data_IF_469484387313
#
_entry.id   IF_469484387313
#
_cell.length_a   1.000
_cell.length_b   1.000
_cell.length_c   1.000
_cell.angle_alpha   90.00
_cell.angle_beta   90.00
_cell.angle_gamma   90.00
#
_symmetry.space_group_name_H-M   'P 1'
#
loop_
_entity.id
_entity.type
_entity.pdbx_description
1 polymer ?
#
# COMPACT_ATOMS: atom_id res chain seq x y z
N UNK A 1 3.54 -31.76 12.25
CA UNK A 1 2.95 -30.45 13.59
C UNK A 1 1.42 -29.80 13.02
N UNK A 2 0.82 -29.26 14.12
CA UNK A 2 -0.52 -29.36 13.55
C UNK A 2 -0.22 -27.31 14.00
N UNK A 3 -1.09 -26.79 13.05
CA UNK A 3 -0.70 -25.46 12.77
C UNK A 3 -1.97 -24.67 13.14
N UNK A 4 -2.05 -24.13 14.51
CA UNK A 4 -3.11 -22.97 14.42
C UNK A 4 -3.29 -21.42 14.46
N UNK A 5 -3.92 -21.22 13.35
CA UNK A 5 -3.78 -19.97 12.42
C UNK A 5 -4.84 -19.32 12.56
N UNK A 6 -5.42 -18.90 14.16
CA UNK A 6 -6.53 -18.08 14.45
C UNK A 6 -6.55 -16.33 13.89
N UNK A 7 -7.59 -15.72 13.25
CA UNK A 7 -7.24 -14.62 12.63
C UNK A 7 -7.23 -13.37 13.94
N UNK A 8 -7.62 -13.79 15.29
CA UNK A 8 -7.51 -13.13 16.27
C UNK A 8 -5.73 -12.67 16.54
N UNK A 9 -5.51 -13.65 16.38
CA UNK A 9 -3.79 -13.98 17.03
C UNK A 9 -2.97 -13.06 15.67
N UNK A 10 -3.07 -12.85 13.97
CA UNK A 10 -2.85 -12.11 13.56
C UNK A 10 -3.67 -11.25 13.53
N UNK A 11 -4.48 -10.50 13.75
CA UNK A 11 -4.78 -8.94 14.22
C UNK A 11 -4.01 -8.41 15.48
N UNK A 12 -4.01 -9.73 16.33
CA UNK A 12 -3.30 -9.26 17.49
C UNK A 12 -1.78 -8.37 17.57
N UNK A 13 -1.67 -9.05 16.47
CA UNK A 13 -0.20 -9.27 15.93
C UNK A 13 0.17 -7.74 15.06
N UNK A 14 -0.78 -8.14 14.47
CA UNK A 14 -0.80 -6.82 13.88
C UNK A 14 -0.66 -5.39 14.28
N UNK A 15 -1.30 -5.52 15.75
CA UNK A 15 -1.43 -4.35 16.74
C UNK A 15 -0.24 -3.81 17.58
N UNK A 16 1.14 -4.78 17.64
CA UNK A 16 2.00 -4.72 18.02
C UNK A 16 2.77 -3.66 18.37
N UNK A 17 2.43 -2.21 16.52
CA UNK A 17 3.34 -1.40 16.77
C UNK A 17 2.20 -0.45 17.91
N UNK A 18 1.18 -0.50 17.66
CA UNK A 18 0.28 0.37 18.31
C UNK A 18 0.14 0.79 19.82
N UNK A 19 0.64 -1.06 19.90
CA UNK A 19 0.68 -1.54 21.47
C UNK A 19 2.24 -0.97 22.30
N UNK A 20 3.53 -0.89 21.09
CA UNK A 20 4.65 0.13 21.70
C UNK A 20 4.21 1.04 21.74
N UNK A 21 3.63 2.14 20.59
CA UNK A 21 3.58 3.29 21.13
C UNK A 21 2.70 3.70 21.78
N UNK A 22 2.08 3.21 22.43
CA UNK A 22 1.10 3.31 23.53
C UNK A 22 1.56 3.11 24.52
N UNK A 23 2.69 2.21 25.25
CA UNK A 23 3.53 1.89 26.15
C UNK A 23 4.67 2.88 26.54
N UNK A 24 4.69 3.66 24.96
CA UNK A 24 5.82 4.77 25.72
C UNK A 24 5.23 6.13 25.28
N UNK A 25 4.23 6.42 25.59
CA UNK A 25 2.89 7.61 25.39
C UNK A 25 3.50 8.53 24.24
N UNK A 26 3.64 7.82 22.68
CA UNK A 26 3.20 8.12 21.58
C UNK A 26 2.19 8.43 21.14
N UNK A 27 1.20 7.36 21.42
CA UNK A 27 -0.03 7.52 20.62
C UNK A 27 -1.05 7.99 21.93
N UNK A 28 -1.83 8.77 21.42
CA UNK A 28 -2.84 9.29 21.62
C UNK A 28 -4.11 8.47 21.46
N UNK A 29 -4.64 8.24 22.63
CA UNK A 29 -6.61 7.60 22.30
C UNK A 29 -7.10 8.51 21.99
N UNK A 30 -6.88 9.84 21.87
CA UNK A 30 -7.92 10.99 20.92
C UNK A 30 -7.34 11.21 19.77
N UNK A 31 -8.23 10.88 18.34
CA UNK A 31 -7.28 10.99 17.09
C UNK A 31 -6.86 12.33 17.07
N UNK A 32 -7.49 13.22 17.42
CA UNK A 32 -6.86 14.83 17.63
C UNK A 32 -5.63 14.93 17.62
N UNK A 33 -5.19 14.07 18.58
CA UNK A 33 -3.62 14.65 18.94
C UNK A 33 -2.80 12.96 18.70
N UNK A 34 -3.29 12.19 17.26
CA UNK A 34 -2.81 11.28 16.92
C UNK A 34 -1.91 11.65 15.53
N UNK A 35 -0.80 11.55 14.85
CA UNK A 35 -0.55 12.20 13.45
C UNK A 35 -0.75 11.25 12.69
N UNK A 36 -0.78 9.92 12.48
CA UNK A 36 -1.07 8.54 12.15
C UNK A 36 -2.71 8.56 11.64
N UNK A 37 -3.61 9.65 12.34
CA UNK A 37 -4.87 9.43 12.26
C UNK A 37 -5.71 10.38 11.37
N UNK A 38 -5.06 10.74 10.28
CA UNK A 38 -5.32 12.23 9.69
C UNK A 38 -5.77 13.28 10.35
N UNK A 39 -4.63 13.75 11.36
CA UNK A 39 -5.16 14.90 11.81
C UNK A 39 -3.75 15.78 11.69
N UNK A 40 -2.61 15.23 11.69
CA UNK A 40 -1.22 16.06 11.09
C UNK A 40 -1.52 16.71 9.98
N UNK A 41 -0.59 17.75 9.15
CA UNK A 41 -0.55 18.70 8.62
C UNK A 41 0.91 17.78 7.68
N UNK A 42 1.35 16.93 8.18
CA UNK A 42 2.48 16.75 7.80
C UNK A 42 2.67 15.01 6.93
N UNK A 43 1.43 13.83 7.24
CA UNK A 43 1.30 12.99 7.41
C UNK A 43 -0.49 12.50 6.88
N UNK A 44 -0.81 12.61 5.59
CA UNK A 44 -2.50 13.21 5.26
C UNK A 44 -2.07 13.35 3.25
N UNK A 45 -3.29 12.63 3.23
CA UNK A 45 -3.81 13.22 1.40
C UNK A 45 -4.32 14.24 1.02
N UNK A 46 -4.07 15.44 0.21
CA UNK A 46 -4.84 16.64 -0.14
C UNK A 46 -5.24 16.48 -1.22
N UNK A 47 -6.45 17.23 -1.73
CA UNK A 47 -6.86 17.26 -2.78
C UNK A 47 -6.68 18.45 -3.79
N UNK A 48 -5.85 18.13 -5.19
CA UNK A 48 -5.53 19.24 -5.98
C UNK A 48 -6.09 20.50 -6.56
N UNK A 49 -5.90 20.91 -7.30
CA UNK A 49 -6.74 21.72 -7.97
C UNK A 49 -7.81 21.48 -8.80
N UNK A 50 -6.83 20.42 -9.61
CA UNK A 50 -7.71 19.50 -10.08
C UNK A 50 -8.72 18.44 -9.80
N UNK A 51 -8.75 18.06 -8.74
CA UNK A 51 -9.42 17.41 -8.42
C UNK A 51 -8.84 16.02 -8.06
N UNK A 52 -7.66 15.86 -8.04
CA UNK A 52 -7.22 14.49 -7.63
C UNK A 52 -6.31 14.90 -6.46
N UNK A 53 -5.49 13.77 -6.05
CA UNK A 53 -4.81 13.82 -4.72
C UNK A 53 -3.60 13.50 -4.74
N UNK A 54 -2.93 14.35 -3.94
CA UNK A 54 -1.23 13.80 -3.26
C UNK A 54 -1.87 13.45 -2.09
N UNK A 55 -0.28 12.61 -1.63
CA UNK A 55 0.01 12.58 0.00
C UNK A 55 1.44 12.51 0.03
N UNK A 56 1.42 13.30 1.40
CA UNK A 56 2.53 13.74 2.54
C UNK A 56 2.87 12.81 3.46
N UNK A 57 3.91 12.56 3.55
CA UNK A 57 4.96 11.65 4.56
C UNK A 57 6.17 11.96 5.58
N UNK A 58 6.37 13.47 5.68
CA UNK A 58 6.95 14.26 6.38
C UNK A 58 7.27 13.90 7.77
N UNK A 59 7.93 12.56 8.13
CA UNK A 59 7.58 12.59 9.75
C UNK A 59 8.34 12.89 10.30
N UNK A 60 9.86 12.68 9.66
CA UNK A 60 11.70 12.77 10.43
C UNK A 60 11.42 14.50 9.91
N UNK A 61 12.01 15.50 11.00
CA UNK A 61 12.25 16.56 11.15
C UNK A 61 13.12 17.47 9.77
N UNK A 62 13.83 16.74 9.57
CA UNK A 62 14.88 17.40 8.35
C UNK A 62 13.80 16.98 6.87
N UNK A 63 12.99 16.21 6.88
CA UNK A 63 11.79 16.60 5.43
C UNK A 63 10.92 16.98 5.69
N UNK A 64 10.22 17.25 6.99
CA UNK A 64 8.91 17.93 7.47
C UNK A 64 9.66 19.48 7.05
N UNK A 65 11.16 19.90 7.52
CA UNK A 65 11.44 21.07 7.07
C UNK A 65 11.63 21.54 5.51
N UNK A 66 11.80 20.66 5.12
CA UNK A 66 11.90 20.53 3.22
C UNK A 66 10.65 20.55 2.59
N UNK A 67 9.92 20.03 3.39
CA UNK A 67 8.09 20.06 2.59
C UNK A 67 7.75 21.33 3.06
N UNK A 68 8.12 21.64 4.09
CA UNK A 68 7.33 23.25 4.24
C UNK A 68 8.02 24.47 3.67
N UNK A 69 9.57 24.60 3.26
CA UNK A 69 10.41 25.24 2.01
C UNK A 69 9.30 24.65 0.44
N UNK A 70 9.29 23.57 0.60
CA UNK A 70 8.71 23.35 -1.02
C UNK A 70 7.43 23.89 -0.85
N UNK A 71 6.57 24.07 0.24
CA UNK A 71 5.25 24.30 -0.03
C UNK A 71 5.21 25.99 0.13
N UNK A 72 5.84 26.66 0.21
CA UNK A 72 6.31 27.90 0.21
C UNK A 72 5.77 28.46 1.69
N UNK A 73 5.97 27.79 2.46
CA UNK A 73 5.33 28.22 4.60
C UNK A 73 6.49 28.05 5.31
N UNK A 74 7.26 29.48 4.81
CA UNK A 74 8.52 29.78 5.45
C UNK A 74 8.33 30.25 6.71
N UNK A 75 7.22 30.73 7.43
CA UNK A 75 6.59 31.42 8.54
C UNK A 75 6.28 30.45 9.39
N UNK A 76 6.27 29.29 9.21
CA UNK A 76 6.32 28.07 9.84
C UNK A 76 7.13 27.42 10.58
N UNK A 77 7.50 27.75 12.02
CA UNK A 77 8.48 27.02 12.88
C UNK A 77 8.43 25.45 12.80
N UNK A 78 9.50 25.05 11.92
CA UNK A 78 9.78 23.26 11.86
C UNK A 78 9.68 22.57 13.38
N UNK A 79 10.89 23.56 14.44
CA UNK A 79 10.72 22.87 16.14
C UNK A 79 9.16 22.11 16.62
N UNK A 80 8.03 23.01 15.75
CA UNK A 80 6.42 22.56 16.30
C UNK A 80 5.80 21.77 15.71
N UNK A 81 6.61 20.81 15.02
CA UNK A 81 6.11 19.66 13.85
C UNK A 81 5.14 19.45 15.01
N UNK A 82 5.23 18.63 16.40
CA UNK A 82 4.57 17.85 16.65
C UNK A 82 3.59 18.21 18.19
N UNK A 83 3.74 19.64 17.85
CA UNK A 83 2.45 20.59 18.19
C UNK A 83 1.23 19.79 18.02
N UNK A 84 0.36 19.13 18.55
CA UNK A 84 -0.55 18.58 18.16
C UNK A 84 -1.95 20.21 18.07
N UNK A 85 -1.84 20.95 19.10
CA UNK A 85 -2.91 22.27 18.94
C UNK A 85 -2.60 23.02 17.42
N UNK A 86 -1.10 22.88 16.96
CA UNK A 86 -1.06 23.89 15.79
C UNK A 86 -1.66 23.26 14.69
N UNK A 87 -2.09 21.89 14.59
CA UNK A 87 -2.34 21.24 13.52
C UNK A 87 -3.50 21.13 12.74
N UNK A 88 -4.51 21.84 13.15
CA UNK A 88 -5.96 21.76 12.79
C UNK A 88 -5.50 23.42 11.31
N UNK A 89 -5.21 24.05 12.22
CA UNK A 89 -4.43 25.52 11.57
C UNK A 89 -3.58 25.38 10.58
N UNK A 90 -2.22 24.74 10.38
CA UNK A 90 -1.69 24.18 9.37
C UNK A 90 -2.12 23.20 8.70
N UNK A 91 -3.27 22.59 8.63
CA UNK A 91 -3.43 21.30 7.98
C UNK A 91 -4.62 22.56 7.19
N UNK A 92 -5.15 22.91 7.35
CA UNK A 92 -6.09 24.09 6.68
C UNK A 92 -4.73 25.05 5.71
N UNK A 93 -3.91 25.70 5.99
CA UNK A 93 -3.14 26.51 5.28
C UNK A 93 -2.34 25.07 4.19
N UNK A 94 -2.05 24.37 4.45
CA UNK A 94 -1.55 23.34 3.54
C UNK A 94 -2.33 22.67 3.04
N UNK A 95 -3.39 22.57 2.91
CA UNK A 95 -4.73 22.00 2.30
C UNK A 95 -5.24 22.83 1.14
N UNK A 96 -5.39 24.39 1.37
CA UNK A 96 -4.96 25.25 0.27
C UNK A 96 -4.17 25.61 -0.39
N UNK A 97 -2.50 25.24 0.06
CA UNK A 97 -1.39 25.67 -0.84
C UNK A 97 -1.90 24.41 -1.97
N UNK A 98 -1.77 23.00 -1.62
CA UNK A 98 -1.84 22.05 -2.45
C UNK A 98 -3.08 22.39 -3.70
N UNK A 99 -3.78 22.92 -3.21
CA UNK A 99 -5.23 23.13 -3.87
C UNK A 99 -4.85 24.41 -4.86
N UNK A 100 -3.81 25.04 -4.76
CA UNK A 100 -3.63 26.05 -5.63
C UNK A 100 -2.97 25.34 -6.99
N UNK A 101 -2.39 24.26 -6.87
CA UNK A 101 -1.87 23.20 -8.30
C UNK A 101 -2.52 22.19 -8.62
N UNK A 102 -2.31 21.86 -9.95
CA UNK A 102 -2.69 20.71 -10.07
C UNK A 102 -1.84 19.36 -9.57
N UNK A 103 -2.41 18.25 -9.62
CA UNK A 103 -1.18 17.21 -8.97
C UNK A 103 0.29 17.02 -10.10
N UNK A 104 -0.15 17.22 -11.73
CA UNK A 104 0.79 16.98 -12.11
C UNK A 104 1.71 18.08 -11.79
N UNK A 105 1.35 19.44 -11.52
CA UNK A 105 2.68 20.68 -11.44
C UNK A 105 3.26 20.38 -9.80
N UNK A 106 2.23 19.89 -9.06
CA UNK A 106 3.07 19.42 -7.64
C UNK A 106 3.86 18.31 -7.77
N UNK A 107 4.16 17.31 -9.18
CA UNK A 107 4.45 16.07 -9.43
C UNK A 107 5.59 16.87 -9.37
N UNK A 108 5.88 17.59 -10.56
CA UNK A 108 6.72 18.61 -10.87
C UNK A 108 7.55 19.35 -10.26
N UNK A 109 7.31 19.33 -9.25
CA UNK A 109 7.85 20.41 -7.81
C UNK A 109 8.15 20.13 -6.91
N UNK A 110 8.13 18.56 -6.74
CA UNK A 110 8.30 17.45 -5.44
C UNK A 110 8.73 16.20 -5.76
N UNK A 111 8.71 15.73 -6.83
CA UNK A 111 9.19 14.80 -7.38
C UNK A 111 10.88 14.83 -6.97
N UNK A 112 11.37 13.81 -6.64
CA UNK A 112 13.26 13.58 -6.40
C UNK A 112 13.56 14.80 -5.51
N UNK A 113 12.79 14.87 -3.87
CA UNK A 113 13.05 15.78 -3.47
C UNK A 113 12.95 14.95 -1.97
N UNK A 114 13.42 15.17 -0.83
CA UNK A 114 13.00 14.79 0.59
C UNK A 114 11.99 15.09 1.10
N UNK A 115 10.93 15.82 0.27
CA UNK A 115 9.71 16.41 0.98
C UNK A 115 8.76 15.23 1.14
N UNK A 116 8.83 13.90 1.05
CA UNK A 116 7.95 12.61 1.28
C UNK A 116 6.66 12.58 0.79
N UNK A 117 7.50 13.39 -0.76
CA UNK A 117 5.42 13.10 -1.56
C UNK A 117 5.35 12.02 -2.31
N UNK A 118 4.06 11.70 -2.81
CA UNK A 118 3.67 10.86 -3.82
C UNK A 118 2.23 11.51 -4.25
N UNK A 119 2.02 11.25 -5.60
CA UNK A 119 0.91 11.33 -6.24
C UNK A 119 0.20 10.26 -6.07
N UNK A 120 -1.53 10.64 -5.54
CA UNK A 120 -2.30 9.38 -5.64
C UNK A 120 -2.75 8.76 -6.70
N UNK A 121 -2.34 7.72 -7.36
CA UNK A 121 -2.78 6.96 -8.93
C UNK A 121 -3.73 6.13 -8.72
N UNK A 122 -4.79 6.38 -9.55
CA UNK A 122 -5.64 4.97 -10.31
C UNK A 122 -4.72 3.66 -10.35
N UNK A 123 -5.69 2.93 -10.03
CA UNK A 123 -4.82 1.37 -10.75
C UNK A 123 -4.43 1.69 -11.71
N UNK A 124 -5.02 2.07 -13.08
CA UNK A 124 -4.72 2.16 -14.56
C UNK A 124 -3.10 3.19 -14.49
N UNK A 125 -3.04 4.62 -13.92
CA UNK A 125 -2.15 5.18 -13.60
C UNK A 125 -0.96 5.04 -12.72
N UNK A 126 -1.40 3.57 -11.93
CA UNK A 126 -0.13 3.08 -11.16
C UNK A 126 0.26 2.24 -12.21
N UNK A 127 -0.27 1.30 -12.92
CA UNK A 127 0.54 0.75 -14.07
C UNK A 127 1.46 1.34 -14.89
N UNK A 128 0.47 2.33 -15.44
CA UNK A 128 1.49 3.30 -16.28
C UNK A 128 2.54 3.71 -15.85
N UNK A 129 2.66 4.13 -14.39
CA UNK A 129 3.68 4.79 -14.11
C UNK A 129 5.12 4.17 -14.11
N UNK A 130 6.00 5.51 -14.58
CA UNK A 130 7.41 4.95 -15.06
C UNK A 130 8.17 3.89 -14.58
N UNK A 131 8.00 4.51 -12.98
CA UNK A 131 8.96 3.55 -11.97
C UNK A 131 8.08 1.78 -12.22
N UNK A 132 7.11 1.98 -12.27
CA UNK A 132 6.29 0.51 -11.93
C UNK A 132 6.43 -0.16 -13.40
N UNK A 133 6.29 0.52 -14.50
CA UNK A 133 6.76 -0.09 -15.66
C UNK A 133 8.30 -0.52 -15.98
N UNK A 134 9.18 -0.06 -15.21
CA UNK A 134 10.28 0.11 -15.49
C UNK A 134 10.91 -1.34 -14.47
N UNK A 135 9.98 -1.48 -13.71
CA UNK A 135 10.19 -2.50 -12.32
C UNK A 135 9.53 -3.74 -12.84
N UNK A 136 8.84 -3.77 -13.61
CA UNK A 136 7.93 -4.92 -14.12
C UNK A 136 7.03 -5.37 -13.38
N UNK A 137 6.32 -4.14 -12.60
CA UNK A 137 5.42 -4.62 -11.09
C UNK A 137 4.14 -4.99 -11.49
N UNK A 138 3.62 -5.00 -13.20
CA UNK A 138 2.39 -5.61 -13.41
C UNK A 138 2.94 -6.63 -14.41
N UNK A 139 2.06 -7.49 -14.62
CA UNK A 139 2.54 -8.53 -15.86
C UNK A 139 0.67 -9.21 -16.07
N UNK A 140 0.31 -9.27 -17.38
CA UNK A 140 -0.48 -9.33 -18.45
C UNK A 140 -0.82 -11.26 -18.53
N UNK A 141 -1.78 -11.92 -17.66
CA UNK A 141 -2.43 -13.00 -18.19
C UNK A 141 -3.49 -12.51 -18.98
N UNK A 142 -3.99 -13.38 -20.06
CA UNK A 142 -5.07 -13.93 -20.87
C UNK A 142 -5.68 -12.50 -21.03
N UNK A 143 -5.08 -11.33 -21.35
CA UNK A 143 -5.54 -10.15 -21.30
C UNK A 143 -5.86 -8.99 -19.82
N UNK A 144 -5.62 -10.02 -18.97
CA UNK A 144 -5.62 -9.03 -18.03
C UNK A 144 -4.49 -8.43 -16.48
N UNK A 145 -4.61 -7.65 -16.26
CA UNK A 145 -3.05 -6.70 -15.93
C UNK A 145 -3.72 -7.37 -14.20
N UNK A 146 -2.22 -7.70 -13.86
CA UNK A 146 -1.85 -8.33 -12.36
C UNK A 146 -1.35 -7.91 -11.88
N UNK A 147 -0.76 -8.09 -10.35
CA UNK A 147 0.62 -7.72 -10.25
C UNK A 147 1.70 -8.61 -10.48
N UNK A 148 3.33 -8.75 -10.46
CA UNK A 148 4.16 -9.43 -10.59
C UNK A 148 4.09 -10.03 -8.90
N UNK A 149 4.80 -11.11 -8.99
CA UNK A 149 5.36 -11.85 -7.94
C UNK A 149 6.25 -11.43 -7.04
N UNK A 150 6.35 -11.09 -5.66
CA UNK A 150 7.08 -10.54 -4.88
C UNK A 150 7.04 -11.31 -3.62
N UNK A 151 8.24 -11.42 -2.96
CA UNK A 151 9.90 -10.33 -2.80
C UNK A 151 10.54 -11.34 -4.14
N UNK A 152 10.94 -10.42 -5.20
CA UNK A 152 11.93 -10.84 -6.11
C UNK A 152 13.59 -11.22 -5.55
N UNK A 153 13.38 -12.92 -5.81
CA UNK A 153 14.50 -13.27 -5.34
C UNK A 153 15.75 -13.84 -6.19
N UNK A 154 16.67 -13.58 -6.22
CA UNK A 154 17.74 -13.20 -7.35
C UNK A 154 17.82 -14.89 -7.06
N UNK A 155 18.24 -15.74 -6.37
CA UNK A 155 18.79 -17.45 -6.48
C UNK A 155 17.43 -18.28 -6.86
N UNK A 156 16.73 -17.72 -6.41
CA UNK A 156 15.28 -18.56 -6.61
C UNK A 156 14.01 -17.79 -6.94
N UNK A 157 14.40 -17.22 -7.98
CA UNK A 157 13.34 -16.19 -8.64
C UNK A 157 11.82 -17.42 -8.91
N UNK A 158 10.80 -16.37 -8.62
CA UNK A 158 9.09 -17.03 -8.23
C UNK A 158 9.20 -17.49 -9.87
N UNK A 159 8.28 -18.50 -9.64
CA UNK A 159 7.59 -19.03 -11.31
C UNK A 159 6.80 -17.84 -11.99
N UNK A 160 7.09 -17.45 -13.28
CA UNK A 160 5.42 -16.58 -13.95
C UNK A 160 4.79 -17.48 -13.49
N UNK A 161 3.64 -16.33 -13.38
CA UNK A 161 1.86 -17.11 -12.87
C UNK A 161 1.40 -17.22 -14.26
N UNK A 162 -0.04 -18.24 -13.71
CA UNK A 162 -0.43 -18.37 -15.24
C UNK A 162 -1.45 -18.31 -14.48
N UNK A 163 -2.41 -18.10 -15.95
CA UNK A 163 -4.28 -18.17 -15.49
C UNK A 163 -4.87 -18.73 -14.40
N UNK A 164 -5.94 -18.76 -13.91
CA UNK A 164 -6.38 -19.07 -13.03
C UNK A 164 -7.20 -20.57 -13.50
N UNK A 165 -7.01 -21.83 -12.93
CA UNK A 165 -7.84 -22.74 -13.31
C UNK A 165 -8.81 -23.28 -13.46
N UNK A 166 -9.93 -23.84 -14.42
CA UNK A 166 -11.50 -24.25 -13.67
C UNK A 166 -11.45 -25.23 -12.60
N UNK A 167 -12.47 -25.27 -12.12
CA UNK A 167 -12.82 -26.16 -11.40
C UNK A 167 -12.69 -27.58 -11.58
N UNK A 168 -11.84 -28.25 -11.12
CA UNK A 168 -11.53 -29.59 -11.64
C UNK A 168 -10.69 -29.82 -12.99
N UNK A 169 -10.57 -29.08 -13.39
CA UNK A 169 -9.66 -29.34 -14.38
C UNK A 169 -8.28 -30.49 -14.19
N UNK A 170 -7.61 -30.14 -12.82
CA UNK A 170 -6.08 -30.75 -12.61
C UNK A 170 -6.41 -32.13 -12.03
N UNK A 171 -7.86 -32.26 -11.90
CA UNK A 171 -8.57 -33.50 -11.42
C UNK A 171 -7.87 -35.04 -11.48
N UNK A 172 -8.04 -35.10 -12.55
CA UNK A 172 -7.31 -36.53 -13.00
C UNK A 172 -5.61 -36.38 -13.18
N UNK A 173 -4.56 -35.83 -13.19
CA UNK A 173 -3.09 -35.42 -12.81
C UNK A 173 -3.17 -35.50 -11.53
N UNK A 174 -3.68 -35.01 -10.63
CA UNK A 174 -3.65 -35.07 -9.09
C UNK A 174 -4.07 -36.47 -8.70
N UNK A 175 -5.00 -36.94 -9.40
CA UNK A 175 -5.54 -38.57 -8.84
C UNK A 175 -4.62 -39.55 -9.29
N UNK A 176 -3.57 -39.05 -10.57
CA UNK A 176 -2.92 -39.69 -11.43
C UNK A 176 -1.89 -39.52 -9.97
N UNK A 177 -1.36 -38.54 -9.40
CA UNK A 177 -0.01 -38.87 -8.97
C UNK A 177 -0.13 -39.33 -7.67
N UNK A 178 -1.45 -39.80 -7.00
CA UNK A 178 -1.71 -40.53 -5.93
C UNK A 178 -1.67 -41.60 -6.16
N UNK A 179 -1.53 -41.65 -7.09
CA UNK A 179 -1.45 -43.45 -7.76
C UNK A 179 -2.96 -44.28 -8.36
N UNK A 180 -3.84 -43.60 -7.93
CA UNK A 180 -5.00 -44.08 -8.95
C UNK A 180 -4.96 -44.28 -10.53
N UNK A 181 -5.34 -45.26 -10.79
CA UNK A 181 -5.21 -45.74 -12.28
C UNK A 181 -6.57 -45.31 -13.13
N UNK A 182 -6.70 -44.99 -14.41
CA UNK A 182 -7.88 -44.53 -14.86
C UNK A 182 -9.52 -45.40 -14.45
N UNK A 183 -9.13 -46.19 -14.22
CA UNK A 183 -10.55 -47.76 -13.68
C UNK A 183 -11.13 -47.28 -12.37
N UNK A 184 -10.15 -46.61 -11.69
CA UNK A 184 -10.65 -46.41 -10.01
C UNK A 184 -10.71 -44.84 -10.55
N UNK A 185 -10.33 -43.74 -10.93
CA UNK A 185 -10.77 -42.70 -11.31
C UNK A 185 -12.14 -42.28 -11.83
N UNK A 186 -12.79 -43.65 -13.08
CA UNK A 186 -13.79 -43.80 -13.44
C UNK A 186 -14.96 -44.15 -12.15
N UNK A 187 -14.52 -44.88 -11.05
CA UNK A 187 -15.59 -45.16 -9.96
C UNK A 187 -15.57 -43.91 -9.65
N UNK A 188 -14.65 -43.07 -9.45
CA UNK A 188 -14.64 -41.94 -8.22
C UNK A 188 -15.94 -41.28 -8.83
N UNK A 189 -15.84 -40.77 -10.10
CA UNK A 189 -16.45 -39.92 -11.02
C UNK A 189 -18.16 -40.79 -10.67
N UNK A 190 -18.12 -41.82 -11.21
CA UNK A 190 -19.26 -42.45 -11.04
C UNK A 190 -20.28 -41.84 -9.55
N UNK A 191 -19.14 -42.02 -8.69
CA UNK A 191 -19.79 -41.81 -7.30
C UNK A 191 -19.80 -41.02 -6.91
N UNK A 192 -19.75 -39.67 -7.88
CA UNK A 192 -19.62 -37.92 -7.51
C UNK A 192 -18.76 -37.61 -6.53
N UNK A 193 -17.54 -38.83 -6.46
CA UNK A 193 -16.72 -38.21 -5.11
C UNK A 193 -15.64 -37.10 -5.76
N UNK A 194 -15.69 -36.94 -6.97
CA UNK A 194 -14.46 -35.71 -7.71
C UNK A 194 -15.45 -35.06 -8.95
N UNK A 195 -15.06 -34.07 -9.02
CA UNK A 195 -15.44 -33.65 -10.26
C UNK A 195 -14.79 -33.66 -11.59
#
# INVERSE_FOLDING_TARGET
QVVDAAMIDGVAAMGALVAQMRAIRYWSDDPAHNFFLHSSPFYESFVCADGRFVTLGAIEPAFYAELLRRLELDDVDPARQYRSEDWPALKARVAERIRSRTRDEWCAALEGSDACFAPVLSFDEAAAHPHNAARDLFVEIEGQRQPAPAPRLSATPARSPSAGVRIGEHTDAVLAELGLDEDAVVRLRAGKACA
#
